data_IF_293261617416
#
_entry.id   IF_293261617416
#
_cell.length_a   1.000
_cell.length_b   1.000
_cell.length_c   1.000
_cell.angle_alpha   90.00
_cell.angle_beta   90.00
_cell.angle_gamma   90.00
#
_symmetry.space_group_name_H-M   'P 1'
#
loop_
_entity.id
_entity.type
_entity.pdbx_description
1 polymer ?
#
# COMPACT_ATOMS: atom_id res chain seq x y z
N UNK A 1 9.91 14.27 -11.36
CA UNK A 1 8.82 13.63 -11.97
C UNK A 1 9.85 12.12 -12.94
N UNK A 2 9.22 11.02 -12.54
CA UNK A 2 9.92 9.59 -12.41
C UNK A 2 10.23 9.06 -14.18
N UNK A 3 10.84 8.83 -14.72
CA UNK A 3 10.83 8.70 -15.81
C UNK A 3 9.34 7.65 -16.89
N UNK A 4 9.23 8.12 -17.92
CA UNK A 4 7.99 7.05 -18.66
C UNK A 4 9.16 5.52 -18.64
N UNK A 5 8.47 4.86 -18.07
CA UNK A 5 9.02 3.78 -17.71
C UNK A 5 9.23 3.42 -16.39
N UNK A 6 9.55 3.50 -15.69
CA UNK A 6 9.55 3.36 -13.63
C UNK A 6 7.84 2.64 -13.56
N UNK A 7 7.78 1.24 -13.85
CA UNK A 7 6.87 0.23 -13.68
C UNK A 7 6.86 0.31 -11.93
N UNK A 8 5.82 0.83 -11.52
CA UNK A 8 5.99 0.03 -9.79
C UNK A 8 5.08 -0.85 -9.42
N UNK A 9 5.12 -1.74 -8.51
CA UNK A 9 4.52 -2.68 -7.62
C UNK A 9 4.16 -1.99 -6.16
N UNK A 10 2.82 -2.45 -5.89
CA UNK A 10 1.87 -1.97 -4.30
C UNK A 10 1.64 -3.11 -3.82
N UNK A 11 1.25 -3.35 -2.73
CA UNK A 11 1.43 -4.28 -1.71
C UNK A 11 1.00 -4.26 -0.76
N UNK A 12 0.33 -5.22 -0.20
CA UNK A 12 -0.44 -4.95 1.45
C UNK A 12 0.42 -5.95 1.92
N UNK A 13 0.88 -5.81 3.65
CA UNK A 13 1.81 -6.40 4.17
C UNK A 13 0.70 -7.47 4.83
N UNK A 14 1.14 -8.47 4.74
CA UNK A 14 0.68 -10.29 5.41
C UNK A 14 -0.71 -9.22 6.38
N UNK A 15 -0.09 -8.66 7.41
CA UNK A 15 -0.99 -7.36 8.35
C UNK A 15 -2.14 -7.24 7.95
N UNK A 16 -2.12 -6.42 6.95
CA UNK A 16 -3.32 -5.41 6.35
C UNK A 16 -4.03 -6.18 5.15
N UNK A 17 -3.21 -7.08 4.89
CA UNK A 17 -4.20 -7.76 3.12
C UNK A 17 -5.94 -8.26 3.75
N UNK A 18 -6.26 -8.47 4.60
CA UNK A 18 -7.94 -8.81 5.41
C UNK A 18 -8.59 -7.63 5.67
N UNK A 19 -8.11 -6.06 5.40
CA UNK A 19 -8.83 -4.87 6.01
C UNK A 19 -8.44 -3.84 5.08
N UNK A 20 -7.06 -3.99 4.18
CA UNK A 20 -6.80 -2.95 3.24
C UNK A 20 -6.92 -3.55 1.68
N UNK A 21 -7.62 -2.75 1.05
CA UNK A 21 -7.79 -3.27 -0.57
C UNK A 21 -6.99 -1.91 -1.22
N UNK A 22 -6.43 -2.39 -2.25
CA UNK A 22 -5.66 -1.66 -3.05
C UNK A 22 -6.05 -1.49 -4.57
N UNK A 23 -6.85 -0.55 -4.95
CA UNK A 23 -7.38 -0.60 -6.23
C UNK A 23 -6.23 -1.14 -7.55
N UNK A 24 -4.74 -0.52 -7.91
CA UNK A 24 -4.16 -0.81 -8.40
C UNK A 24 -2.98 -1.15 -7.67
N UNK A 25 -2.54 -2.27 -8.27
CA UNK A 25 -1.51 -3.09 -7.52
C UNK A 25 -0.13 -2.58 -8.41
N UNK A 26 -0.72 -1.92 -9.56
CA UNK A 26 0.64 -1.52 -10.75
C UNK A 26 0.70 -0.48 -11.04
N UNK A 27 1.15 0.39 -11.44
CA UNK A 27 1.30 1.47 -12.39
C UNK A 27 2.58 1.81 -13.29
N UNK A 28 2.90 2.57 -13.76
CA UNK A 28 3.73 3.70 -14.27
C UNK A 28 3.79 4.67 -14.27
N UNK A 29 5.02 5.64 -14.07
CA UNK A 29 5.40 6.76 -13.92
C UNK A 29 4.64 7.47 -12.35
N UNK A 30 4.39 8.87 -12.79
CA UNK A 30 3.40 9.00 -11.24
C UNK A 30 2.23 8.80 -11.35
N UNK A 31 1.39 7.79 -10.33
CA UNK A 31 0.47 7.47 -10.15
C UNK A 31 -0.45 7.44 -9.00
N UNK A 32 -1.49 7.81 -8.86
CA UNK A 32 -2.18 7.69 -7.60
C UNK A 32 -2.27 6.18 -7.12
N UNK A 33 -2.09 6.22 -5.67
CA UNK A 33 -2.68 4.66 -5.32
C UNK A 33 -3.88 5.03 -4.43
N UNK A 34 -5.05 4.36 -5.03
CA UNK A 34 -6.11 4.70 -4.21
C UNK A 34 -6.30 3.30 -3.24
N UNK A 35 -6.56 3.50 -1.98
CA UNK A 35 -6.88 2.41 -1.19
C UNK A 35 -8.14 2.41 0.07
N UNK A 36 -8.42 1.68 0.12
CA UNK A 36 -9.41 1.93 1.06
C UNK A 36 -9.68 0.69 2.60
N UNK A 37 -9.87 0.87 3.91
CA UNK A 37 -9.29 0.31 5.02
C UNK A 37 -10.66 0.51 5.54
N UNK A 38 -11.03 -0.83 5.75
CA UNK A 38 -12.18 -1.51 6.15
C UNK A 38 -12.25 -0.77 7.99
N UNK A 39 -13.77 -0.67 8.74
CA UNK A 39 -13.70 -0.63 9.50
C UNK A 39 -12.83 -1.11 10.61
N UNK A 40 -12.46 -1.34 11.75
CA UNK A 40 -11.57 -1.68 12.94
C UNK A 40 -13.15 -1.83 13.73
N UNK A 41 -13.87 -2.52 14.27
CA UNK A 41 -14.66 -3.11 15.10
C UNK A 41 -14.07 -3.64 16.34
N UNK A 42 -13.09 -4.28 16.79
CA UNK A 42 -11.86 -4.50 17.26
C UNK A 42 -11.66 -3.12 18.60
N UNK A 43 -11.78 -3.95 19.29
CA UNK A 43 -11.01 -3.07 20.29
C UNK A 43 -9.62 -2.95 20.32
N UNK A 44 -8.94 -3.63 19.72
CA UNK A 44 -7.49 -3.53 19.21
C UNK A 44 -6.83 -2.31 18.17
N UNK A 45 -6.09 -1.95 18.43
CA UNK A 45 -5.19 -1.38 17.43
C UNK A 45 -4.67 -1.88 16.24
N UNK A 46 -4.88 -1.85 15.01
CA UNK A 46 -4.62 -3.10 13.82
C UNK A 46 -3.41 -2.20 13.30
N UNK A 47 -2.35 -2.33 12.64
CA UNK A 47 -1.26 -1.57 12.17
C UNK A 47 -1.27 -2.61 10.64
N UNK A 48 -1.19 -2.01 9.83
CA UNK A 48 -0.59 -2.64 8.39
C UNK A 48 0.08 -1.74 7.30
N UNK A 49 0.78 -1.75 6.37
CA UNK A 49 1.53 -1.30 5.80
C UNK A 49 1.37 -1.69 4.36
N UNK A 50 1.48 -0.65 3.42
CA UNK A 50 1.52 -0.69 2.36
C UNK A 50 3.11 -0.59 1.58
N UNK A 51 3.29 -1.35 0.50
CA UNK A 51 4.73 -1.02 0.31
C UNK A 51 4.48 -0.97 -1.56
N UNK A 52 5.01 -0.19 -1.71
CA UNK A 52 5.24 0.77 -3.11
C UNK A 52 6.48 0.50 -3.40
N UNK A 53 6.98 -0.91 -4.52
CA UNK A 53 8.34 -1.35 -5.05
C UNK A 53 8.76 -0.53 -6.11
N UNK A 54 9.63 -0.12 -6.49
CA UNK A 54 9.96 -0.10 -8.26
C UNK A 54 10.36 -1.40 -8.66
N UNK A 55 9.25 -2.13 -10.00
CA UNK A 55 9.46 -3.01 -10.76
C UNK A 55 11.17 -3.50 -10.79
N UNK A 56 11.65 -2.98 -11.55
CA UNK A 56 13.18 -3.15 -11.95
C UNK A 56 14.30 -3.03 -10.55
N UNK A 57 13.78 -2.05 -9.70
CA UNK A 57 14.58 -2.29 -8.60
C UNK A 57 13.62 -2.73 -7.21
N UNK A 58 13.30 -3.77 -6.94
CA UNK A 58 12.69 -3.63 -5.77
C UNK A 58 13.62 -3.41 -4.12
N UNK A 59 14.68 -2.88 -4.26
CA UNK A 59 15.14 -1.82 -3.05
C UNK A 59 14.98 -0.63 -2.90
N UNK A 60 14.48 -0.02 -4.17
CA UNK A 60 13.68 1.22 -4.03
C UNK A 60 11.92 1.07 -3.86
N UNK A 61 11.83 0.44 -2.16
CA UNK A 61 10.33 0.61 -2.00
C UNK A 61 10.17 1.90 -1.00
N UNK A 62 8.82 1.55 -1.01
CA UNK A 62 7.85 2.96 0.25
C UNK A 62 7.18 2.49 0.59
N UNK A 63 7.36 2.70 2.32
CA UNK A 63 6.16 1.73 2.90
C UNK A 63 5.38 2.96 3.20
N UNK A 64 4.22 3.08 3.43
CA UNK A 64 3.16 3.71 3.66
C UNK A 64 2.27 2.69 5.22
N UNK A 65 2.37 3.31 6.33
CA UNK A 65 1.92 2.27 7.22
C UNK A 65 0.87 3.29 7.65
N UNK A 66 -0.01 2.16 8.14
CA UNK A 66 -1.64 1.87 8.24
C UNK A 66 -1.61 2.16 9.40
N UNK A 67 -2.53 3.43 10.62
CA UNK A 67 -2.45 2.62 11.97
C UNK A 67 -3.86 2.82 12.25
N UNK A 68 -4.65 2.40 12.57
CA UNK A 68 -6.37 2.00 12.44
C UNK A 68 -6.67 1.91 14.16
N UNK A 69 -7.08 2.80 14.82
CA UNK A 69 -7.99 2.97 16.20
C UNK A 69 -9.20 2.23 15.68
N UNK A 70 -10.11 1.62 16.91
CA UNK A 70 -11.31 1.27 17.36
C UNK A 70 -11.97 3.00 16.95
N UNK A 71 -12.83 2.88 15.50
CA UNK A 71 -13.70 3.86 15.45
C UNK A 71 -14.80 4.21 16.78
#
# INVERSE_FOLDING_TARGET
MAPDGCQWTAATDSSAFSWVTIDYLTGQGSGLINYTVLENTASSKRNGSIIVADSTDPSKEKFFRIKQSKQ
#
